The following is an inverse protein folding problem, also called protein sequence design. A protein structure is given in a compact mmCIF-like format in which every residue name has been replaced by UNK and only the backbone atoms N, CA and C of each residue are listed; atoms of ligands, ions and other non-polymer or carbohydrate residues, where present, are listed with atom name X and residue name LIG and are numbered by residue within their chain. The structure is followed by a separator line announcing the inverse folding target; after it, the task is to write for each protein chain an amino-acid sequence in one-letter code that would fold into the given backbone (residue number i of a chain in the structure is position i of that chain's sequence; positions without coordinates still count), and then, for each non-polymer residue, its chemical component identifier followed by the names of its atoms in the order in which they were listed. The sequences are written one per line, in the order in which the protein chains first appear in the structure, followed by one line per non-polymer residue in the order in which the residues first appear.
data_IF_480988157444
#
_entry.id   IF_480988157444
#
_cell.length_a   1.000
_cell.length_b   1.000
_cell.length_c   1.000
_cell.angle_alpha   90.00
_cell.angle_beta   90.00
_cell.angle_gamma   90.00
#
_symmetry.space_group_name_H-M   'P 1'
#
loop_
_entity.id
_entity.type
_entity.pdbx_description
1 polymer ?
#
# COMPACT_ATOMS: atom_id res chain seq x y z
N UNK A 1 -11.26 7.62 14.82
CA UNK A 1 -10.83 7.23 14.61
C UNK A 1 -10.53 6.78 13.88
N UNK A 2 -9.79 6.55 13.29
CA UNK A 2 -9.79 6.57 13.01
C UNK A 2 -8.20 6.17 12.31
N UNK A 3 -7.81 5.71 12.59
CA UNK A 3 -6.73 5.70 12.67
C UNK A 3 -6.20 5.03 12.07
N UNK A 4 -5.77 5.46 11.07
CA UNK A 4 -5.54 5.09 9.82
C UNK A 4 -3.47 4.18 9.87
N UNK A 5 -3.45 3.27 9.87
CA UNK A 5 -2.19 2.85 9.74
C UNK A 5 -1.92 2.46 8.21
N UNK A 6 -1.05 2.20 8.25
CA UNK A 6 -0.24 1.65 6.59
C UNK A 6 -1.32 0.46 6.37
N UNK A 7 -1.69 -0.15 6.77
CA UNK A 7 -2.49 -1.25 6.21
C UNK A 7 -4.19 -0.71 5.99
N UNK A 8 -4.48 -0.18 7.17
CA UNK A 8 -6.01 0.24 6.71
C UNK A 8 -5.92 1.51 5.71
N UNK A 9 -4.73 2.34 5.82
CA UNK A 9 -4.75 2.93 4.24
C UNK A 9 -4.40 2.22 2.86
N UNK A 10 -4.03 1.06 3.14
CA UNK A 10 -3.73 0.35 2.22
C UNK A 10 -5.36 -0.81 1.62
N UNK A 11 -5.89 -1.12 2.35
CA UNK A 11 -6.90 -1.84 2.42
C UNK A 11 -8.14 -0.67 1.45
N UNK A 12 -8.14 0.05 2.30
CA UNK A 12 -9.32 1.57 1.96
C UNK A 12 -8.95 1.18 0.62
N UNK A 13 -7.55 1.81 0.32
CA UNK A 13 -7.53 1.99 -1.56
C UNK A 13 -7.50 1.09 -2.28
N UNK A 14 -7.40 -0.38 -1.89
CA UNK A 14 -7.72 -1.42 -2.56
C UNK A 14 -8.83 -1.62 -3.02
N UNK A 15 -9.82 -1.25 -1.72
CA UNK A 15 -11.34 -1.16 -1.77
C UNK A 15 -11.70 -0.42 -2.93
N UNK A 16 -11.77 0.96 -2.61
CA UNK A 16 -11.83 2.03 -3.73
C UNK A 16 -11.58 1.89 -5.10
N UNK A 17 -10.59 0.97 -5.42
CA UNK A 17 -10.16 0.89 -6.68
C UNK A 17 -10.52 -0.32 -7.15
N UNK A 18 -11.33 -1.12 -6.20
CA UNK A 18 -11.87 -2.22 -6.62
C UNK A 18 -10.35 -3.43 -7.36
N UNK A 19 -9.65 -3.45 -6.15
CA UNK A 19 -8.40 -3.94 -6.62
C UNK A 19 -7.92 -5.52 -5.58
N UNK A 20 -7.23 -6.28 -5.83
CA UNK A 20 -7.41 -7.73 -5.17
C UNK A 20 -5.69 -7.80 -4.74
N UNK A 21 -5.57 -7.93 -4.17
CA UNK A 21 -4.10 -8.74 -3.80
C UNK A 21 -3.45 -9.58 -4.84
N UNK A 22 -4.30 -10.01 -5.35
CA UNK A 22 -3.57 -11.10 -6.77
C UNK A 22 -3.27 -10.22 -7.97
N UNK A 23 -4.31 -9.08 -8.06
CA UNK A 23 -3.83 -7.79 -8.98
C UNK A 23 -3.06 -7.15 -8.83
N UNK A 24 -2.34 -6.51 -7.44
CA UNK A 24 -1.15 -6.35 -7.31
C UNK A 24 -0.02 -6.37 -7.16
N UNK A 25 -0.19 -7.91 -7.12
CA UNK A 25 0.96 -8.87 -7.20
C UNK A 25 1.19 -8.60 -8.98
N UNK A 26 0.04 -8.99 -9.71
CA UNK A 26 0.26 -9.42 -10.91
C UNK A 26 0.69 -8.04 -11.54
N UNK A 27 -0.16 -6.53 -10.87
CA UNK A 27 1.18 -5.33 -11.29
C UNK A 27 2.78 -5.22 -10.78
N UNK A 28 2.87 -5.71 -9.98
CA UNK A 28 4.30 -5.76 -9.61
C UNK A 28 5.03 -6.37 -10.60
N UNK A 29 4.84 -7.32 -10.57
CA UNK A 29 5.54 -8.38 -11.38
C UNK A 29 5.56 -7.77 -12.92
N UNK A 30 4.45 -6.60 -13.72
CA UNK A 30 5.08 -6.03 -14.47
C UNK A 30 5.44 -5.07 -14.55
N UNK A 31 5.72 -4.34 -13.20
CA UNK A 31 6.68 -3.82 -13.28
C UNK A 31 8.23 -3.77 -13.20
N UNK A 32 8.61 -5.31 -13.05
CA UNK A 32 9.53 -5.68 -13.22
C UNK A 32 9.72 -5.73 -11.43
N UNK A 33 8.91 -6.01 -10.58
CA UNK A 33 9.46 -6.30 -8.94
C UNK A 33 8.15 -7.15 -8.53
N UNK A 34 8.66 -7.94 -8.75
CA UNK A 34 7.33 -9.05 -7.66
C UNK A 34 7.42 -9.31 -6.44
N UNK A 35 5.90 -8.79 -6.03
CA UNK A 35 5.75 -9.13 -4.80
C UNK A 35 5.24 -10.53 -4.25
N UNK A 36 5.60 -10.97 -3.31
CA UNK A 36 5.07 -12.35 -2.96
C UNK A 36 3.81 -12.41 -2.35
N UNK A 37 2.82 -13.68 -2.59
CA UNK A 37 2.18 -13.54 -2.47
C UNK A 37 1.96 -13.33 -0.12
N UNK A 38 2.80 -14.19 0.42
CA UNK A 38 2.96 -13.69 1.57
C UNK A 38 3.56 -12.72 2.41
N UNK A 39 4.09 -11.97 1.07
CA UNK A 39 4.66 -10.58 1.41
C UNK A 39 3.38 -10.03 1.49
N UNK A 40 2.61 -9.79 0.63
CA UNK A 40 1.19 -9.26 0.47
C UNK A 40 0.67 -9.25 1.44
N UNK A 41 0.36 -10.38 1.86
CA UNK A 41 -0.73 -10.74 2.86
C UNK A 41 -0.43 -10.22 4.17
N UNK A 42 1.05 -9.87 4.37
CA UNK A 42 1.57 -9.34 5.74
C UNK A 42 1.10 -7.92 5.59
N UNK A 43 1.56 -7.04 4.76
CA UNK A 43 1.42 -6.17 4.52
C UNK A 43 -0.36 -5.41 4.86
N UNK A 44 -0.99 -6.42 3.89
CA UNK A 44 -2.57 -6.25 4.17
C UNK A 44 -2.90 -6.56 5.33
N UNK A 45 -2.49 -7.49 6.10
CA UNK A 45 -3.01 -7.42 7.63
C UNK A 45 -2.29 -6.26 8.78
N UNK A 46 -1.09 -6.04 8.55
CA UNK A 46 -0.58 -4.97 9.08
C UNK A 46 0.54 -5.46 10.16
N UNK A 47 0.82 -7.22 9.94
CA UNK A 47 2.19 -7.70 10.17
C UNK A 47 3.09 -6.73 10.04
N UNK A 48 3.86 -6.31 8.69
CA UNK A 48 4.86 -5.36 8.14
C UNK A 48 4.20 -4.73 7.73
N UNK A 49 5.27 -3.48 7.76
CA UNK A 49 5.50 -2.32 7.05
C UNK A 49 6.24 -2.08 6.25
N UNK A 50 6.13 -2.04 4.34
CA UNK A 50 7.36 -2.23 3.71
C UNK A 50 7.98 -1.02 3.76
N UNK A 51 9.56 -0.92 3.14
CA UNK A 51 10.25 -0.19 2.88
C UNK A 51 9.50 0.49 2.27
N UNK A 52 10.33 2.04 1.72
CA UNK A 52 9.92 3.12 0.79
C UNK A 52 10.20 2.16 -0.74
N UNK A 53 11.08 1.50 -0.56
CA UNK A 53 10.91 1.23 -2.43
C UNK A 53 9.54 0.81 -2.75
N UNK A 54 9.22 -0.60 -1.59
CA UNK A 54 8.10 -1.27 -1.75
C UNK A 54 7.00 -0.69 -1.72
N UNK A 55 6.81 0.30 -1.01
CA UNK A 55 5.52 1.06 -0.82
C UNK A 55 5.35 2.58 -1.84
N UNK A 56 6.77 2.49 -2.75
CA UNK A 56 6.75 3.43 -3.86
C UNK A 56 5.90 2.63 -4.86
N UNK A 57 6.20 1.45 -5.01
CA UNK A 57 5.66 0.62 -6.16
C UNK A 57 4.24 0.69 -5.76
N UNK A 58 3.91 0.27 -4.68
CA UNK A 58 2.19 0.04 -4.33
C UNK A 58 1.67 1.65 -4.58
N UNK A 59 2.41 2.47 -3.99
CA UNK A 59 1.80 3.51 -4.15
C UNK A 59 1.67 4.03 -5.66
N UNK A 60 2.44 3.12 -6.90
CA UNK A 60 2.63 3.44 -8.20
C UNK A 60 1.13 2.70 -9.07
N UNK A 61 1.41 1.07 -8.22
CA UNK A 61 0.10 0.62 -8.58
C UNK A 61 -0.86 1.23 -8.34
N UNK A 62 -1.10 2.05 -6.98
CA UNK A 62 -2.25 1.98 -6.64
C UNK A 62 -2.75 3.37 -7.25
N UNK A 63 -1.97 4.16 -7.59
CA UNK A 63 -1.97 5.60 -8.31
C UNK A 63 -2.67 6.51 -6.82
N UNK A 64 -1.76 6.35 -5.60
CA UNK A 64 -1.99 7.76 -4.54
C UNK A 64 -0.20 8.09 -4.42
N UNK A 65 -0.44 8.75 -3.17
CA UNK A 65 1.16 9.25 -3.25
C UNK A 65 1.81 8.40 -1.95
N UNK A 66 2.65 8.17 -2.29
CA UNK A 66 3.78 7.24 -1.30
C UNK A 66 3.42 7.65 0.30
N UNK A 67 3.86 9.48 0.34
CA UNK A 67 4.07 9.71 1.67
C UNK A 67 2.45 9.61 2.09
N UNK A 68 1.60 9.62 1.41
CA UNK A 68 0.26 9.54 2.36
C UNK A 68 0.03 7.77 2.22
N UNK A 69 0.28 7.37 1.67
CA UNK A 69 0.08 5.50 1.89
C UNK A 69 0.94 5.10 3.14
N UNK A 70 1.67 5.70 3.54
CA UNK A 70 2.91 5.37 4.68
C UNK A 70 2.73 6.14 5.95
N UNK A 71 2.30 7.04 5.71
CA UNK A 71 2.77 8.21 6.98
C UNK A 71 1.12 8.92 7.04
N UNK A 72 0.10 8.86 5.95
CA UNK A 72 -1.16 9.21 6.45
C UNK A 72 -1.54 10.63 6.06
N UNK A 73 -2.65 11.27 6.65
CA UNK A 73 -2.45 12.63 7.11
C UNK A 73 -1.89 13.44 7.55
N UNK A 74 -1.47 12.66 8.74
CA UNK A 74 -1.58 13.28 9.73
C UNK A 74 -0.03 13.94 9.62
N UNK A 75 0.84 13.36 8.86
CA UNK A 75 1.85 14.73 8.28
C UNK A 75 1.36 15.55 7.62
N UNK A 76 0.42 15.97 7.05
CA UNK A 76 -0.19 17.26 6.58
C UNK A 76 -1.04 17.87 7.49
N UNK A 77 -1.20 17.79 8.61
CA UNK A 77 -1.53 17.89 9.35
C UNK A 77 -0.62 19.14 9.83
N UNK A 78 0.13 19.25 10.28
CA UNK A 78 1.24 19.78 10.68
C UNK A 78 2.06 20.89 10.58
N UNK A 79 1.27 20.92 9.15
CA UNK A 79 1.65 21.61 8.29
C UNK A 79 1.52 23.07 9.14
#
# INVERSE_FOLDING_TARGET
MAQETFSDRLRQTMSDRDVRQSDVIRASEMLGKKLGKSQMSQYVSGKTIPRRDVAELLARILEVDVTWLLAGDADQGEA
#
